data_IF_303905836171
#
_entry.id   IF_303905836171
#
_cell.length_a   1.000
_cell.length_b   1.000
_cell.length_c   1.000
_cell.angle_alpha   90.00
_cell.angle_beta   90.00
_cell.angle_gamma   90.00
#
_symmetry.space_group_name_H-M   'P 1'
#
loop_
_entity.id
_entity.type
_entity.pdbx_description
1 polymer ?
#
# COMPACT_ATOMS: atom_id res chain seq x y z
N UNK A 1 -15.41 -8.29 2.83
CA UNK A 1 -14.46 -7.89 1.99
C UNK A 1 -12.89 -8.50 2.76
N UNK A 2 -12.09 -9.25 1.53
CA UNK A 2 -10.59 -10.16 2.77
C UNK A 2 -9.31 -9.02 3.14
N UNK A 3 -9.85 -8.10 2.19
CA UNK A 3 -8.77 -6.76 2.83
C UNK A 3 -9.12 -6.70 3.97
N UNK A 4 -10.22 -6.35 4.50
CA UNK A 4 -10.51 -6.32 5.90
C UNK A 4 -10.05 -7.49 6.55
N UNK A 5 -10.27 -8.53 6.40
CA UNK A 5 -10.23 -9.51 7.01
C UNK A 5 -8.66 -10.06 7.28
N UNK A 6 -7.78 -9.70 5.98
CA UNK A 6 -6.30 -9.33 6.75
C UNK A 6 -6.09 -8.79 7.59
N UNK A 7 -6.75 -7.44 7.23
CA UNK A 7 -6.51 -6.30 8.33
C UNK A 7 -6.85 -6.42 9.68
N UNK A 8 -7.74 -7.60 10.17
CA UNK A 8 -7.87 -7.75 11.43
C UNK A 8 -6.77 -8.89 11.98
N UNK A 9 -6.80 -9.76 10.81
CA UNK A 9 -5.77 -10.94 11.20
C UNK A 9 -4.19 -10.36 11.54
N UNK A 10 -3.84 -9.07 10.58
CA UNK A 10 -2.68 -8.85 11.26
C UNK A 10 -2.93 -8.00 12.43
N UNK A 11 -3.71 -7.29 12.93
CA UNK A 11 -4.03 -7.03 14.04
C UNK A 11 -4.05 -7.99 15.34
N UNK A 12 -4.16 -9.21 14.87
CA UNK A 12 -4.75 -10.39 16.08
C UNK A 12 -2.76 -10.81 16.14
N UNK A 13 -2.67 -10.93 14.93
CA UNK A 13 -0.93 -11.40 14.73
C UNK A 13 0.05 -10.71 15.20
N UNK A 14 0.44 -9.16 15.17
CA UNK A 14 0.93 -8.60 16.18
C UNK A 14 0.25 -7.94 17.64
N UNK A 15 -0.61 -8.92 18.40
CA UNK A 15 -0.90 -8.36 19.78
C UNK A 15 0.08 -9.05 20.80
N UNK A 16 0.08 -7.77 21.88
CA UNK A 16 0.86 -8.52 22.92
C UNK A 16 0.59 -10.34 23.40
N UNK A 17 -0.85 -10.13 23.22
CA UNK A 17 -1.11 -11.46 24.18
C UNK A 17 -0.31 -12.81 23.50
N UNK A 18 -0.02 -12.97 22.19
CA UNK A 18 0.58 -14.20 21.86
C UNK A 18 2.29 -14.74 22.26
N UNK A 19 2.40 -13.87 23.93
CA UNK A 19 3.45 -14.43 24.22
C UNK A 19 4.64 -14.45 23.78
N UNK A 20 5.16 -13.41 22.87
CA UNK A 20 6.10 -13.59 21.70
C UNK A 20 7.52 -12.54 22.31
N UNK A 21 8.84 -13.05 21.81
CA UNK A 21 9.68 -11.92 22.36
C UNK A 21 9.96 -11.09 21.70
N UNK A 22 10.15 -9.71 22.53
CA UNK A 22 10.30 -8.50 21.58
C UNK A 22 10.96 -8.26 20.07
N UNK A 23 12.11 -9.42 20.07
CA UNK A 23 12.33 -9.50 18.60
C UNK A 23 11.67 -9.79 17.82
N UNK A 24 10.68 -11.13 18.12
CA UNK A 24 9.84 -11.68 17.22
C UNK A 24 8.65 -10.40 17.01
N UNK A 25 8.18 -10.14 17.66
CA UNK A 25 6.67 -8.83 17.88
C UNK A 25 7.28 -7.88 17.12
N UNK A 26 8.99 -7.46 17.15
CA UNK A 26 9.59 -6.22 16.53
C UNK A 26 9.16 -7.00 14.88
N UNK A 27 9.76 -7.72 14.67
CA UNK A 27 9.63 -8.60 12.86
C UNK A 27 8.42 -8.46 12.59
N UNK A 28 7.44 -9.00 12.79
CA UNK A 28 5.79 -9.14 12.68
C UNK A 28 5.31 -7.73 12.42
N UNK A 29 5.64 -6.74 13.52
CA UNK A 29 5.26 -5.43 13.49
C UNK A 29 5.31 -4.62 11.73
N UNK A 30 7.06 -4.92 11.62
CA UNK A 30 7.82 -4.29 10.35
C UNK A 30 6.68 -4.86 9.46
N UNK A 31 6.59 -6.37 9.34
CA UNK A 31 6.14 -6.83 8.06
C UNK A 31 4.33 -6.95 7.86
N UNK A 32 3.97 -6.44 9.19
CA UNK A 32 2.58 -5.70 8.54
C UNK A 32 3.00 -4.38 8.27
N UNK A 33 3.59 -3.54 8.85
CA UNK A 33 3.45 -2.32 8.23
C UNK A 33 3.74 -2.23 6.75
N UNK A 34 4.64 -3.31 6.22
CA UNK A 34 5.23 -3.63 4.94
C UNK A 34 3.81 -3.68 3.93
N UNK A 35 2.91 -4.81 4.40
CA UNK A 35 1.85 -4.91 3.85
C UNK A 35 0.74 -3.79 3.99
N UNK A 36 0.81 -3.11 5.15
CA UNK A 36 -0.30 -1.55 5.56
C UNK A 36 0.53 -1.13 4.38
N UNK A 37 1.47 -0.53 4.06
CA UNK A 37 1.93 0.75 3.08
C UNK A 37 2.32 0.03 1.58
N UNK A 38 2.47 -1.37 1.42
CA UNK A 38 2.03 -1.82 -0.01
C UNK A 38 0.46 -1.75 -0.49
N UNK A 39 -0.58 -1.95 -0.03
CA UNK A 39 -2.14 -1.86 0.09
C UNK A 39 -2.27 -0.21 -0.19
N UNK A 40 -1.52 0.76 0.39
CA UNK A 40 -1.95 1.90 0.30
C UNK A 40 -0.77 2.96 -1.00
N UNK A 41 -0.07 2.07 -0.89
CA UNK A 41 1.14 2.90 -2.09
C UNK A 41 1.15 2.23 -3.77
N UNK A 42 1.02 0.70 -3.30
CA UNK A 42 0.78 0.12 -4.81
C UNK A 42 2.21 -0.08 -4.96
N UNK A 43 3.66 0.21 -4.41
CA UNK A 43 4.78 -0.06 -4.90
C UNK A 43 4.96 -1.21 -5.32
N UNK A 44 5.97 -1.74 -6.21
CA UNK A 44 6.56 -3.37 -6.61
C UNK A 44 6.99 -3.61 -5.27
N UNK A 45 6.89 -5.03 -5.33
CA UNK A 45 7.83 -5.86 -3.88
C UNK A 45 9.51 -5.15 -3.72
N UNK A 46 9.82 -5.32 -4.91
CA UNK A 46 11.29 -4.80 -4.84
C UNK A 46 11.94 -3.61 -4.87
N UNK A 47 10.87 -2.40 -5.22
CA UNK A 47 11.04 -0.71 -4.68
C UNK A 47 10.92 -0.53 -3.54
N UNK A 48 9.74 -1.54 -2.56
CA UNK A 48 9.40 -1.09 -1.48
C UNK A 48 10.36 -1.73 -0.49
N UNK A 49 11.23 -3.03 -0.82
CA UNK A 49 12.38 -3.67 0.21
C UNK A 49 13.54 -2.52 0.09
N UNK A 50 13.92 -1.86 -0.93
CA UNK A 50 14.79 -1.00 -1.09
C UNK A 50 14.77 0.54 -0.78
N UNK A 51 13.13 0.62 -0.28
CA UNK A 51 13.08 2.22 0.06
C UNK A 51 13.69 2.46 1.43
N UNK A 52 14.28 3.77 1.56
CA UNK A 52 14.93 4.41 2.69
C UNK A 52 14.23 5.63 3.56
N UNK A 53 14.35 5.57 4.72
CA UNK A 53 13.94 6.85 5.05
C UNK A 53 13.55 8.39 4.26
N UNK A 54 14.93 8.48 3.60
CA UNK A 54 15.42 9.55 2.78
C UNK A 54 14.81 9.61 1.11
N UNK A 55 13.65 8.56 1.26
CA UNK A 55 12.77 8.72 0.30
C UNK A 55 11.26 8.84 0.60
N UNK A 56 11.01 9.01 1.80
CA UNK A 56 9.94 9.35 2.21
C UNK A 56 9.59 10.62 3.18
N UNK A 57 9.07 11.43 2.35
CA UNK A 57 8.50 12.82 3.24
C UNK A 57 7.30 12.54 3.76
N UNK A 58 6.78 12.96 4.91
CA UNK A 58 5.42 12.74 5.63
C UNK A 58 5.12 14.72 5.58
N UNK A 59 3.87 14.61 4.83
CA UNK A 59 2.80 15.42 4.59
C UNK A 59 1.72 15.64 6.02
N UNK A 60 1.26 16.70 6.25
CA UNK A 60 -0.07 16.95 7.20
C UNK A 60 -1.01 17.34 5.71
N UNK A 61 -2.15 17.14 5.63
CA UNK A 61 -3.09 17.55 4.87
C UNK A 61 -4.55 17.78 5.61
N UNK A 62 -5.12 18.90 5.44
CA UNK A 62 -6.46 19.20 6.34
C UNK A 62 -7.28 19.51 4.76
N UNK A 63 -8.37 18.38 5.09
CA UNK A 63 -9.13 18.89 3.90
C UNK A 63 -10.70 18.62 4.66
N UNK A 64 -11.91 19.47 4.64
CA UNK A 64 -12.71 19.31 5.20
C UNK A 64 -13.02 18.86 6.78
N UNK A 65 -12.57 19.60 6.90
CA UNK A 65 -12.56 19.38 8.76
C UNK A 65 -11.74 18.21 9.42
N UNK A 66 -10.92 17.27 8.23
CA UNK A 66 -10.65 16.13 8.63
C UNK A 66 -8.73 16.28 8.39
N UNK A 67 -7.76 15.97 8.95
CA UNK A 67 -6.71 16.00 9.20
C UNK A 67 -5.58 14.51 8.67
N UNK A 68 -5.00 14.43 7.71
CA UNK A 68 -4.85 13.39 6.75
C UNK A 68 -3.75 13.51 6.44
N UNK A 69 -2.88 12.06 7.47
CA UNK A 69 -0.84 12.68 7.02
C UNK A 69 -0.98 11.43 5.37
N UNK A 70 -0.18 12.32 4.50
CA UNK A 70 -0.14 11.84 3.50
C UNK A 70 1.57 11.63 3.14
N UNK A 71 2.45 10.21 2.78
CA UNK A 71 3.48 10.05 2.41
C UNK A 71 3.76 10.39 0.63
N UNK A 72 4.86 11.37 0.59
CA UNK A 72 4.98 11.63 -0.70
C UNK A 72 6.73 10.24 -0.56
N UNK A 73 6.42 9.70 -1.68
CA UNK A 73 7.12 8.51 -1.76
C UNK A 73 7.82 8.77 -3.21
N UNK A 74 9.83 8.90 -3.00
CA UNK A 74 10.78 8.71 -4.45
C UNK A 74 11.10 7.41 -4.80
N UNK A 75 10.55 6.96 -5.81
CA UNK A 75 11.64 5.77 -6.16
C UNK A 75 12.23 6.44 -7.25
N UNK A 76 13.63 5.58 -6.81
CA UNK A 76 14.98 5.63 -7.27
C UNK A 76 14.68 4.84 -9.06
N UNK A 77 15.67 5.29 -9.72
CA UNK A 77 15.70 4.75 -10.78
C UNK A 77 16.34 3.44 -10.97
N UNK A 78 17.32 3.26 -9.88
CA UNK A 78 18.26 1.89 -9.92
C UNK A 78 17.22 0.90 -9.27
N UNK A 79 16.28 1.43 -8.16
CA UNK A 79 15.23 0.53 -7.75
C UNK A 79 14.36 0.14 -8.25
N UNK A 80 14.08 0.82 -9.58
CA UNK A 80 12.87 1.05 -10.32
C UNK A 80 13.20 -0.20 -11.27
N UNK A 81 11.97 -1.56 -11.75
CA UNK A 81 11.72 -1.94 -12.84
C UNK A 81 12.12 -1.66 -14.15
N UNK A 82 11.39 -0.49 -14.73
CA UNK A 82 11.66 0.14 -15.77
C UNK A 82 12.89 1.40 -15.87
N UNK A 83 13.74 1.74 -14.43
CA UNK A 83 15.24 2.02 -14.22
C UNK A 83 14.34 4.12 -14.65
N UNK A 84 13.34 4.07 -14.39
CA UNK A 84 12.84 5.26 -14.16
C UNK A 84 12.61 5.86 -12.92
N UNK A 85 13.07 7.03 -12.87
CA UNK A 85 12.40 7.24 -11.40
C UNK A 85 11.30 7.96 -10.85
N UNK A 86 10.43 8.08 -10.48
CA UNK A 86 9.39 8.80 -9.91
C UNK A 86 9.38 9.07 -8.56
N UNK A 87 8.27 10.62 -8.11
CA UNK A 87 7.63 10.70 -7.30
C UNK A 87 5.85 10.44 -7.35
N UNK A 88 5.29 10.61 -6.06
CA UNK A 88 4.27 10.30 -5.89
C UNK A 88 3.41 10.48 -4.90
N UNK A 89 2.76 11.18 -4.51
CA UNK A 89 1.81 10.78 -2.88
C UNK A 89 0.87 9.65 -2.76
N UNK A 90 0.97 9.06 -1.46
CA UNK A 90 -0.14 8.14 -1.08
C UNK A 90 -0.64 8.67 -0.02
N UNK A 91 -1.62 7.76 -0.07
CA UNK A 91 -2.93 7.94 1.79
C UNK A 91 -1.84 6.86 2.55
N UNK A 92 -2.83 7.46 4.39
CA UNK A 92 -1.58 6.82 4.95
C UNK A 92 -0.68 6.64 5.28
N UNK A 93 0.06 8.27 5.18
CA UNK A 93 1.69 8.11 6.26
C UNK A 93 1.43 7.91 7.46
N UNK A 94 0.70 8.09 8.05
CA UNK A 94 1.04 7.55 9.68
C UNK A 94 1.57 5.96 10.08
N UNK A 95 1.04 5.19 8.67
CA UNK A 95 1.84 3.95 8.67
C UNK A 95 3.85 3.81 9.03
N UNK A 96 3.82 5.13 8.21
CA UNK A 96 5.69 4.97 8.00
C UNK A 96 5.85 6.25 9.60
N UNK A 97 5.30 6.53 9.80
CA UNK A 97 5.61 7.13 11.23
C UNK A 97 5.99 6.14 12.73
N UNK A 98 4.53 5.41 12.16
CA UNK A 98 4.79 3.99 13.39
C UNK A 98 5.73 3.14 13.24
N UNK A 99 5.70 2.97 11.84
CA UNK A 99 7.21 2.11 11.52
C UNK A 99 8.38 2.70 11.83
N UNK A 100 8.26 3.69 11.98
CA UNK A 100 9.68 4.87 12.23
C UNK A 100 10.03 4.50 14.06
N UNK A 101 8.63 4.94 14.44
CA UNK A 101 8.65 4.46 16.09
C UNK A 101 8.82 2.94 16.55
N UNK A 102 8.77 2.02 16.11
CA UNK A 102 9.48 0.63 15.91
C UNK A 102 10.82 0.62 15.04
N UNK A 103 11.12 0.69 13.99
CA UNK A 103 12.61 0.59 13.95
C UNK A 103 13.74 1.51 14.04
N UNK A 104 13.11 2.95 14.80
CA UNK A 104 14.11 3.71 15.53
C UNK A 104 15.17 4.45 14.41
N UNK A 105 15.23 4.27 13.04
CA UNK A 105 16.57 4.38 12.37
C UNK A 105 17.04 5.86 13.04
N UNK A 106 18.77 5.62 12.93
CA UNK A 106 19.72 6.38 13.35
C UNK A 106 20.22 7.28 12.17
N UNK A 107 19.68 7.17 10.82
CA UNK A 107 20.24 7.71 9.83
C UNK A 107 18.38 7.68 8.62
N UNK A 108 18.43 8.74 7.95
CA UNK A 108 17.64 8.83 6.83
C UNK A 108 18.07 7.52 5.21
N UNK A 109 19.43 7.28 5.70
CA UNK A 109 19.96 6.38 4.58
C UNK A 109 19.74 4.78 5.08
N UNK A 110 19.17 4.38 6.48
CA UNK A 110 18.73 3.41 6.46
C UNK A 110 17.59 2.79 5.53
N UNK A 111 17.58 1.50 5.73
CA UNK A 111 16.26 1.56 4.41
C UNK A 111 14.93 1.17 5.99
N UNK A 112 13.86 1.26 4.88
CA UNK A 112 12.79 1.41 5.89
C UNK A 112 12.14 0.23 6.14
N UNK A 113 12.28 -1.02 5.34
CA UNK A 113 11.89 -1.89 6.00
C UNK A 113 13.54 -3.04 6.18
N UNK A 114 13.70 -3.14 7.59
CA UNK A 114 14.83 -3.94 7.45
C UNK A 114 14.45 -4.24 9.50
N UNK A 115 15.51 -5.37 9.75
CA UNK A 115 15.41 -5.81 10.81
C UNK A 115 16.76 -5.42 11.58
N UNK A 116 17.66 -5.01 11.30
CA UNK A 116 19.25 -5.07 11.25
C UNK A 116 19.54 -3.15 10.96
N UNK A 117 18.73 -2.97 10.37
CA UNK A 117 19.17 -1.45 10.12
C UNK A 117 20.30 -1.61 8.71
N UNK A 118 20.44 -2.55 8.07
CA UNK A 118 21.63 -2.82 6.97
C UNK A 118 21.25 -3.64 6.11
N UNK A 119 20.36 -4.50 5.97
CA UNK A 119 19.81 -5.47 4.94
C UNK A 119 18.11 -5.27 4.68
N UNK A 120 18.31 -5.32 3.27
CA UNK A 120 16.91 -5.28 3.32
C UNK A 120 15.74 -6.87 3.62
N UNK A 121 14.56 -5.95 4.52
CA UNK A 121 13.57 -7.78 4.66
C UNK A 121 14.08 -8.74 3.63
N UNK A 122 14.05 -10.02 3.97
CA UNK A 122 14.38 -11.01 3.20
C UNK A 122 12.98 -11.45 2.86
N UNK A 123 12.86 -11.47 1.26
CA UNK A 123 11.72 -12.11 0.81
C UNK A 123 11.43 -13.60 1.34
N UNK A 124 12.32 -14.45 1.99
CA UNK A 124 11.86 -15.06 2.91
C UNK A 124 10.69 -15.01 4.16
N UNK A 125 11.65 -14.05 4.70
CA UNK A 125 11.12 -13.50 6.14
C UNK A 125 9.53 -13.13 5.76
N UNK A 126 9.54 -11.94 4.59
CA UNK A 126 8.28 -11.53 4.37
C UNK A 126 7.05 -12.29 3.67
N UNK A 127 7.79 -13.64 3.43
CA UNK A 127 6.59 -14.29 2.19
C UNK A 127 5.88 -15.63 3.47
N UNK A 128 7.14 -15.78 4.62
CA UNK A 128 6.72 -16.43 6.02
C UNK A 128 5.91 -15.82 6.61
N UNK A 129 5.24 -14.76 7.19
CA UNK A 129 5.03 -13.52 7.80
C UNK A 129 3.20 -13.29 7.00
N UNK A 130 3.84 -13.26 5.42
CA UNK A 130 2.76 -13.24 4.53
C UNK A 130 1.61 -14.32 4.42
N UNK A 131 2.35 -15.50 4.61
CA UNK A 131 1.17 -17.10 4.87
C UNK A 131 0.53 -16.91 5.91
N UNK A 132 1.50 -16.67 6.92
CA UNK A 132 1.11 -16.80 8.49
C UNK A 132 -0.40 -15.81 8.74
N UNK A 133 -0.16 -14.78 8.26
CA UNK A 133 -1.58 -13.57 8.07
C UNK A 133 -2.74 -14.32 7.36
N UNK A 134 -2.61 -14.61 6.41
CA UNK A 134 -3.21 -15.36 4.78
C UNK A 134 -3.81 -15.87 5.66
N UNK A 135 -3.16 -17.27 6.56
CA UNK A 135 -3.71 -18.52 6.87
C UNK A 135 -4.65 -17.88 8.06
N UNK A 136 -4.32 -17.01 9.03
CA UNK A 136 -5.19 -16.34 9.71
C UNK A 136 -6.44 -15.55 9.49
N UNK A 137 -6.01 -14.63 8.62
CA UNK A 137 -7.55 -14.17 7.76
C UNK A 137 -8.21 -14.82 7.09
N UNK A 138 -8.35 -16.48 7.17
CA UNK A 138 -9.23 -17.48 6.94
C UNK A 138 -9.83 -16.82 5.51
N UNK A 139 -9.08 -16.56 4.51
CA UNK A 139 -9.52 -16.20 2.96
C UNK A 139 -9.97 -17.53 2.31
N UNK A 140 -11.34 -17.56 1.93
CA UNK A 140 -11.64 -18.48 1.03
C UNK A 140 -10.84 -18.83 -0.37
N UNK A 141 -10.76 -20.05 -0.74
CA UNK A 141 -9.93 -20.36 -1.66
C UNK A 141 -8.29 -20.17 -1.76
N UNK A 142 -8.31 -19.98 -0.83
CA UNK A 142 -6.68 -19.21 -0.57
C UNK A 142 -5.81 -19.95 -1.09
N UNK A 143 -5.96 -21.72 -0.88
CA UNK A 143 -4.81 -22.67 -1.80
C UNK A 143 -5.10 -22.67 -3.09
N UNK A 144 -5.94 -22.15 -3.67
CA UNK A 144 -5.83 -22.05 -5.31
C UNK A 144 -5.96 -21.26 -5.89
N UNK A 145 -5.50 -20.14 -4.49
CA UNK A 145 -5.21 -18.58 -5.40
C UNK A 145 -3.98 -18.52 -5.37
N UNK A 146 -3.21 -17.89 -6.11
CA UNK A 146 -1.88 -16.87 -5.59
C UNK A 146 -2.02 -15.51 -4.92
N UNK A 147 -1.78 -16.25 -3.81
CA UNK A 147 -2.25 -14.97 -2.67
C UNK A 147 -0.62 -14.62 -2.52
N UNK A 148 0.13 -13.67 -2.87
CA UNK A 148 1.08 -13.17 -2.42
C UNK A 148 1.35 -11.70 -2.60
N UNK A 149 2.27 -11.04 -1.64
CA UNK A 149 2.63 -9.80 -1.01
C UNK A 149 2.49 -8.64 -2.64
N UNK A 150 2.28 -9.17 -3.78
CA UNK A 150 2.47 -8.53 -5.06
C UNK A 150 0.88 -7.95 -4.72
N UNK A 151 0.31 -9.32 -4.68
CA UNK A 151 -1.73 -9.09 -4.77
C UNK A 151 -2.01 -7.79 -4.20
N UNK A 152 -1.80 -6.95 -3.69
CA UNK A 152 -1.62 -5.73 -2.62
C UNK A 152 -1.19 -4.54 -3.58
N UNK A 153 -0.66 -4.53 -4.44
CA UNK A 153 -0.47 -3.73 -5.78
C UNK A 153 -1.64 -4.04 -6.34
N UNK A 154 -2.18 -4.85 -7.00
CA UNK A 154 -3.30 -5.17 -7.82
C UNK A 154 -4.51 -4.74 -6.92
N UNK A 155 -4.58 -5.03 -5.70
CA UNK A 155 -5.77 -4.58 -4.74
C UNK A 155 -5.76 -2.99 -4.73
N UNK A 156 -4.80 -2.21 -4.49
CA UNK A 156 -4.54 -1.04 -4.74
C UNK A 156 -5.21 -0.30 -5.76
N UNK A 157 -4.27 -0.50 -6.84
CA UNK A 157 -5.06 -0.09 -8.68
C UNK A 157 -6.23 -0.57 -8.62
N UNK A 158 -7.20 -1.46 -8.16
CA UNK A 158 -8.55 -1.86 -7.98
C UNK A 158 -9.34 -0.70 -7.47
N UNK A 159 -9.02 -0.24 -6.52
CA UNK A 159 -9.33 0.25 -5.07
C UNK A 159 -9.07 1.62 -6.06
N UNK A 160 -8.25 2.10 -6.46
CA UNK A 160 -8.02 3.60 -6.94
C UNK A 160 -9.15 3.54 -8.32
N UNK A 161 -9.19 2.55 -9.08
CA UNK A 161 -9.62 2.38 -10.32
C UNK A 161 -11.29 2.92 -10.06
N UNK A 162 -12.28 2.28 -9.10
CA UNK A 162 -13.21 1.98 -8.69
C UNK A 162 -12.92 3.34 -7.82
N UNK A 163 -12.48 4.19 -7.19
CA UNK A 163 -12.47 5.37 -6.83
C UNK A 163 -12.42 6.64 -7.84
N UNK A 164 -12.72 6.35 -8.79
CA UNK A 164 -12.73 7.00 -10.41
C UNK A 164 -11.29 7.84 -10.65
N UNK A 165 -10.31 7.22 -9.97
CA UNK A 165 -8.77 7.75 -10.36
C UNK A 165 -8.46 7.70 -12.13
N UNK A 166 -8.05 8.31 -13.19
CA UNK A 166 -7.75 7.32 -14.27
C UNK A 166 -6.65 6.88 -14.92
N UNK A 167 -6.88 5.63 -15.78
CA UNK A 167 -5.67 5.13 -15.94
C UNK A 167 -4.20 5.90 -15.75
N UNK A 168 -4.23 6.39 -16.81
CA UNK A 168 -3.05 7.83 -16.75
C UNK A 168 -2.39 7.96 -15.42
N UNK A 169 -3.60 8.64 -14.12
CA UNK A 169 -3.03 9.44 -12.85
C UNK A 169 -2.16 7.62 -12.38
N UNK A 170 -3.36 6.37 -11.99
CA UNK A 170 -2.60 5.25 -11.47
C UNK A 170 -1.36 5.30 -12.15
N UNK A 171 -0.90 4.91 -13.67
CA UNK A 171 0.20 4.23 -14.75
C UNK A 171 1.83 5.13 -13.91
N UNK A 172 1.35 7.00 -13.48
CA UNK A 172 2.19 7.71 -13.24
C UNK A 172 2.39 7.54 -11.71
N UNK A 173 1.18 6.61 -10.57
CA UNK A 173 1.46 6.46 -9.16
C UNK A 173 2.64 5.10 -9.32
N UNK A 174 2.10 4.03 -10.32
CA UNK A 174 2.39 2.75 -9.98
C UNK A 174 3.60 2.69 -10.91
N UNK A 175 4.57 3.47 -11.62
CA UNK A 175 5.33 3.29 -12.72
C UNK A 175 5.20 2.46 -13.88
N UNK A 176 4.08 2.19 -14.53
CA UNK A 176 3.61 1.17 -15.12
C UNK A 176 3.39 2.24 -16.45
N UNK A 177 2.57 1.70 -17.67
CA UNK A 177 2.17 2.54 -18.84
C UNK A 177 0.55 2.34 -18.49
N UNK A 178 0.02 3.51 -19.23
CA UNK A 178 -1.74 3.10 -19.32
C UNK A 178 -1.94 2.00 -19.90
N UNK A 179 -1.36 1.32 -21.27
CA UNK A 179 -2.14 0.11 -21.85
C UNK A 179 -1.60 -0.93 -21.00
N UNK A 180 -0.87 -0.71 -20.01
CA UNK A 180 -0.45 -2.14 -19.20
C UNK A 180 -2.12 -1.86 -18.46
N UNK A 181 -1.99 -1.47 -17.80
CA UNK A 181 -3.12 -0.97 -16.46
C UNK A 181 -4.69 -1.61 -17.42
N UNK A 182 -5.12 -0.63 -18.99
CA UNK A 182 -6.01 -1.10 -19.24
C UNK A 182 -5.96 -2.64 -19.47
N UNK A 183 -5.22 -2.77 -20.16
CA UNK A 183 -5.06 -4.68 -20.27
C UNK A 183 -5.04 -5.52 -19.54
N UNK A 184 -4.38 -5.22 -17.94
CA UNK A 184 -4.84 -5.76 -16.72
C UNK A 184 -6.26 -5.87 -16.13
N UNK A 185 -7.01 -4.77 -16.25
CA UNK A 185 -8.22 -4.01 -15.43
C UNK A 185 -9.49 -4.18 -16.38
N UNK A 186 -9.07 -4.22 -17.78
CA UNK A 186 -10.41 -3.25 -18.34
C UNK A 186 -11.80 -4.18 -18.06
N UNK A 187 -11.51 -5.69 -17.64
CA UNK A 187 -12.59 -5.94 -16.88
C UNK A 187 -13.34 -5.05 -16.25
N UNK A 188 -12.94 -4.14 -15.49
CA UNK A 188 -13.37 -2.82 -14.72
C UNK A 188 -14.51 -2.10 -15.08
N UNK A 189 -14.26 -2.15 -16.73
CA UNK A 189 -14.48 -0.88 -17.20
C UNK A 189 -16.05 -1.17 -17.19
N UNK A 190 -16.87 -1.85 -17.33
CA UNK A 190 -17.57 -2.34 -17.18
C UNK A 190 -18.63 -1.75 -15.71
N UNK A 191 -18.38 -2.17 -15.04
CA UNK A 191 -18.67 -1.46 -13.75
C UNK A 191 -18.48 -0.46 -12.87
N UNK A 192 -17.60 0.46 -13.63
CA UNK A 192 -17.58 1.94 -13.98
C UNK A 192 -18.13 2.51 -14.68
N UNK A 193 -18.87 1.62 -16.39
CA UNK A 193 -19.57 2.61 -16.55
C UNK A 193 -20.85 2.68 -16.07
N UNK A 194 -21.13 1.76 -15.15
CA UNK A 194 -22.30 0.87 -14.54
C UNK A 194 -22.72 2.76 -13.35
N UNK A 195 -21.76 2.24 -12.71
CA UNK A 195 -21.43 3.34 -11.63
C UNK A 195 -21.96 4.88 -12.08
N UNK A 196 -20.73 5.14 -13.44
CA UNK A 196 -20.96 6.52 -13.66
C UNK A 196 -22.26 6.51 -14.68
N UNK A 197 -22.94 5.61 -15.18
CA UNK A 197 -24.40 5.74 -15.39
C UNK A 197 -25.21 6.07 -14.47
N UNK A 198 -25.04 5.40 -13.44
CA UNK A 198 -26.18 5.57 -12.06
C UNK A 198 -26.12 6.86 -11.14
N UNK A 199 -24.70 7.19 -11.37
CA UNK A 199 -24.14 8.43 -10.43
C UNK A 199 -25.08 9.56 -10.85
N UNK A 200 -25.72 10.66 -9.55
CA UNK A 200 -26.37 11.68 -9.84
C UNK A 200 -25.27 12.41 -9.22
N UNK A 201 -26.12 13.85 -9.38
CA UNK A 201 -24.98 15.36 -9.50
C UNK A 201 -25.62 16.08 -9.13
N UNK A 202 -24.98 17.17 -7.93
CA UNK A 202 -25.24 17.88 -7.64
C UNK A 202 -24.68 19.37 -8.05
N UNK A 203 -25.21 20.57 -8.54
CA UNK A 203 -24.20 21.84 -8.98
C UNK A 203 -24.42 22.43 -7.62
N UNK A 204 -23.51 22.81 -7.10
CA UNK A 204 -23.77 23.90 -6.23
C UNK A 204 -23.90 25.56 -6.43
N UNK A 205 -23.67 26.13 -5.36
CA UNK A 205 -24.31 27.42 -5.47
C UNK A 205 -22.93 28.31 -6.44
N UNK A 206 -21.91 28.11 -5.90
CA UNK A 206 -20.36 28.76 -6.69
C UNK A 206 -20.15 27.83 -8.02
N UNK A 207 -20.90 27.12 -8.69
CA UNK A 207 -20.97 26.53 -9.74
C UNK A 207 -19.89 24.99 -9.89
N UNK A 208 -19.47 24.54 -8.73
CA UNK A 208 -18.91 23.27 -8.63
C UNK A 208 -19.76 22.42 -8.60
N UNK A 209 -19.75 21.13 -8.84
CA UNK A 209 -20.04 19.97 -9.17
C UNK A 209 -19.73 18.75 -8.06
N UNK A 210 -21.04 18.47 -7.74
CA UNK A 210 -20.88 16.94 -6.43
C UNK A 210 -21.16 16.50 -7.10
N UNK A 211 -21.04 14.89 -7.05
CA UNK A 211 -21.21 13.37 -7.08
C UNK A 211 -21.96 12.90 -5.82
N UNK A 212 -23.10 12.28 -5.85
CA UNK A 212 -24.15 12.42 -4.86
C UNK A 212 -23.89 10.48 -4.51
#
# INVERSE_FOLDING_TARGET
>A
DEYEALYRAMRSYTAKHNKLDDAELRVRKIVQHYVLIAANSGLRVGEQRQLRWSDVQLERHSANDSEQTLARIHVRAETSKVRTSRTFLCRNGQYFERLREISKPKSSDELVFTIDGERELSKRTLLYHWRKMIELADIADRETRDLVPYSLRHFMITQRIMSGLTFRQIADMCGTSVAQIEKTYYHLNDEIRLTNAVADYKRNADGTIEVL
#
